data_IF_514196339407
#
_entry.id   IF_514196339407
#
_cell.length_a   1.000
_cell.length_b   1.000
_cell.length_c   1.000
_cell.angle_alpha   90.00
_cell.angle_beta   90.00
_cell.angle_gamma   90.00
#
_symmetry.space_group_name_H-M   'P 1'
#
loop_
_entity.id
_entity.type
_entity.pdbx_description
1 polymer ?
#
# COMPACT_ATOMS: atom_id res chain seq x y z
N UNK A 1 -15.59 -36.28 6.03
CA UNK A 1 -15.08 -35.05 5.90
C UNK A 1 -14.72 -35.83 4.52
N UNK A 2 -13.40 -35.20 3.20
CA UNK A 2 -12.94 -36.14 2.11
C UNK A 2 -11.21 -35.44 2.86
N UNK A 3 -10.63 -36.30 3.09
CA UNK A 3 -8.97 -36.27 3.38
C UNK A 3 -7.99 -35.64 2.70
N UNK A 4 -8.40 -35.07 1.51
CA UNK A 4 -7.66 -33.86 0.65
C UNK A 4 -8.37 -32.83 0.71
N UNK A 5 -9.08 -32.70 1.15
CA UNK A 5 -9.91 -31.45 1.80
C UNK A 5 -9.39 -31.10 3.38
N UNK A 6 -9.61 -31.99 4.37
CA UNK A 6 -8.72 -31.94 5.34
C UNK A 6 -7.36 -31.49 5.37
N UNK A 7 -6.45 -32.09 4.46
CA UNK A 7 -5.40 -31.79 4.73
C UNK A 7 -4.92 -30.03 3.76
N UNK A 8 -5.55 -29.84 2.62
CA UNK A 8 -5.07 -28.71 2.12
C UNK A 8 -6.58 -27.70 3.18
N UNK A 9 -6.72 -27.94 4.14
CA UNK A 9 -7.33 -26.52 5.08
C UNK A 9 -6.70 -26.87 6.81
N UNK A 10 -5.91 -27.80 6.63
CA UNK A 10 -4.93 -28.01 8.05
C UNK A 10 -4.41 -27.39 8.68
N UNK A 11 -3.62 -26.43 8.16
CA UNK A 11 -2.51 -24.84 8.27
C UNK A 11 -3.68 -23.40 8.17
N UNK A 12 -5.10 -23.73 7.43
CA UNK A 12 -6.19 -22.65 8.30
C UNK A 12 -6.92 -23.06 9.46
N UNK A 13 -6.74 -24.81 9.96
CA UNK A 13 -7.29 -25.02 11.35
C UNK A 13 -6.78 -24.69 12.37
N UNK A 14 -5.12 -25.27 11.91
CA UNK A 14 -3.83 -25.28 13.07
C UNK A 14 -3.93 -23.42 13.64
N UNK A 15 -3.74 -22.37 12.85
CA UNK A 15 -4.26 -21.00 12.82
C UNK A 15 -5.71 -20.70 12.85
N UNK A 16 -6.81 -21.50 13.60
CA UNK A 16 -8.03 -20.90 13.92
C UNK A 16 -8.72 -19.81 12.59
N UNK A 17 -7.82 -20.05 11.20
CA UNK A 17 -8.32 -19.44 10.02
C UNK A 17 -9.68 -19.73 9.22
N UNK A 18 -10.06 -20.83 9.45
CA UNK A 18 -11.33 -21.38 8.99
C UNK A 18 -12.85 -20.63 9.50
N UNK A 19 -13.93 -21.38 8.71
CA UNK A 19 -14.93 -20.67 9.45
C UNK A 19 -15.70 -22.19 10.80
N UNK A 20 -16.22 -21.11 11.51
CA UNK A 20 -16.88 -22.80 12.38
C UNK A 20 -17.45 -23.81 11.69
N UNK A 21 -18.00 -23.52 10.50
CA UNK A 21 -18.79 -25.15 10.29
C UNK A 21 -17.46 -26.14 10.14
N UNK A 22 -16.32 -25.25 8.81
CA UNK A 22 -15.59 -26.09 8.66
C UNK A 22 -14.72 -26.64 9.66
N UNK A 23 -14.53 -26.25 10.43
CA UNK A 23 -13.79 -26.54 12.06
C UNK A 23 -14.71 -27.69 12.87
N UNK A 24 -16.02 -27.65 13.07
CA UNK A 24 -16.63 -28.88 13.30
C UNK A 24 -16.79 -29.89 12.55
N UNK A 25 -16.79 -29.66 10.74
CA UNK A 25 -16.43 -30.50 10.09
C UNK A 25 -14.72 -31.58 10.24
N UNK A 26 -14.30 -30.85 10.26
CA UNK A 26 -12.65 -31.38 10.64
C UNK A 26 -12.46 -32.11 12.14
N UNK A 27 -12.95 -31.75 13.23
CA UNK A 27 -12.78 -31.98 14.37
C UNK A 27 -13.54 -33.46 14.25
N UNK A 28 -14.91 -33.57 13.68
CA UNK A 28 -15.68 -34.85 13.17
C UNK A 28 -14.92 -35.89 12.44
N UNK A 29 -14.04 -35.34 11.60
CA UNK A 29 -13.44 -36.39 10.24
C UNK A 29 -12.16 -36.62 11.39
N UNK A 30 -11.31 -36.10 12.01
CA UNK A 30 -10.53 -36.52 13.22
C UNK A 30 -10.53 -37.27 14.05
N UNK A 31 -12.13 -37.79 14.69
CA UNK A 31 -12.70 -38.78 15.00
C UNK A 31 -12.50 -40.04 14.27
N UNK A 32 -13.47 -39.72 12.94
CA UNK A 32 -13.53 -40.63 12.13
C UNK A 32 -12.09 -41.41 11.66
N UNK A 33 -11.26 -40.62 11.23
CA UNK A 33 -10.40 -40.86 10.10
C UNK A 33 -8.66 -40.71 10.97
N UNK A 34 -8.12 -41.83 11.44
CA UNK A 34 -6.74 -42.52 12.06
C UNK A 34 -5.62 -41.05 11.56
N UNK A 35 -5.92 -41.82 10.10
CA UNK A 35 -4.68 -40.92 9.19
C UNK A 35 -4.80 -39.70 9.17
N UNK A 36 -5.47 -38.86 8.90
CA UNK A 36 -5.78 -37.27 9.29
C UNK A 36 -5.56 -36.98 10.90
N UNK A 37 -5.45 -37.82 11.65
CA UNK A 37 -5.37 -37.34 12.84
C UNK A 37 -3.94 -37.49 13.01
N UNK A 38 -2.99 -38.35 12.77
CA UNK A 38 -2.06 -38.37 12.74
C UNK A 38 -1.26 -37.59 12.25
N UNK A 39 -1.70 -36.74 10.95
CA UNK A 39 -1.11 -35.98 10.29
C UNK A 39 -1.32 -34.60 10.96
N UNK A 40 -2.03 -34.50 11.48
CA UNK A 40 -2.92 -33.16 12.60
C UNK A 40 -1.82 -33.06 13.31
N UNK A 41 -1.75 -34.12 14.46
CA UNK A 41 -0.76 -34.14 15.58
C UNK A 41 0.43 -34.21 14.81
N UNK A 42 1.41 -34.21 13.91
CA UNK A 42 2.52 -33.85 13.33
C UNK A 42 2.65 -32.52 13.39
N UNK A 43 2.09 -32.03 12.10
CA UNK A 43 1.92 -30.94 12.32
C UNK A 43 1.27 -29.64 13.06
N UNK A 44 0.71 -30.06 14.10
CA UNK A 44 0.94 -29.55 15.60
C UNK A 44 1.94 -29.61 16.36
N UNK A 45 2.60 -30.45 16.53
CA UNK A 45 3.92 -30.56 17.35
C UNK A 45 4.84 -29.78 16.55
N UNK A 46 4.84 -29.96 15.10
CA UNK A 46 5.72 -28.97 14.17
C UNK A 46 5.79 -27.14 15.08
N UNK A 47 3.97 -26.92 15.09
CA UNK A 47 3.81 -25.04 15.32
C UNK A 47 4.33 -24.97 16.76
N UNK A 48 4.32 -26.37 17.25
CA UNK A 48 4.09 -25.82 19.18
C UNK A 48 6.02 -25.98 18.70
N UNK A 49 6.90 -26.90 18.55
CA UNK A 49 8.24 -26.12 19.14
C UNK A 49 8.69 -25.36 17.98
N UNK A 50 8.12 -24.48 17.02
CA UNK A 50 8.36 -23.29 16.19
C UNK A 50 7.91 -22.15 17.13
N UNK A 51 6.86 -22.32 17.21
CA UNK A 51 6.29 -21.40 18.80
C UNK A 51 7.43 -21.45 20.22
N UNK A 52 7.49 -22.33 20.35
CA UNK A 52 8.38 -22.36 21.47
C UNK A 52 9.98 -21.75 21.18
N UNK A 53 10.48 -21.94 19.88
CA UNK A 53 11.37 -20.85 19.40
C UNK A 53 11.27 -19.37 19.79
N UNK A 54 9.92 -19.39 19.34
CA UNK A 54 9.59 -17.58 19.53
C UNK A 54 9.15 -17.44 20.72
N UNK A 55 9.01 -18.47 21.84
CA UNK A 55 9.01 -17.92 23.04
C UNK A 55 9.96 -17.03 24.11
N UNK A 56 10.71 -16.13 23.24
CA UNK A 56 11.69 -15.33 23.95
C UNK A 56 10.98 -14.34 24.97
N UNK A 57 11.13 -13.95 26.16
CA UNK A 57 10.12 -12.81 27.48
C UNK A 57 9.46 -11.94 26.84
N UNK A 58 8.60 -11.85 26.78
CA UNK A 58 7.90 -10.48 26.24
C UNK A 58 7.28 -10.46 24.95
N UNK A 59 7.56 -11.24 23.88
CA UNK A 59 6.68 -11.24 23.12
C UNK A 59 5.35 -12.32 22.77
N UNK A 60 4.26 -12.02 23.05
CA UNK A 60 3.25 -12.72 22.76
C UNK A 60 2.64 -12.27 21.29
N UNK A 61 2.91 -13.11 20.45
CA UNK A 61 1.85 -13.56 19.01
C UNK A 61 0.29 -13.66 18.94
N UNK A 62 0.16 -12.70 19.40
CA UNK A 62 -1.61 -12.27 19.14
C UNK A 62 -1.79 -12.77 17.70
N UNK A 63 -3.16 -13.22 17.59
CA UNK A 63 -3.63 -13.74 16.00
C UNK A 63 -4.06 -11.85 15.64
N UNK A 64 -3.80 -11.65 15.06
CA UNK A 64 -4.49 -9.55 14.68
C UNK A 64 -5.87 -10.28 13.86
N UNK A 65 -6.30 -11.50 13.80
CA UNK A 65 -7.50 -11.81 12.72
C UNK A 65 -8.54 -11.47 14.53
N UNK A 66 -8.43 -11.81 15.87
CA UNK A 66 -9.15 -11.77 16.71
C UNK A 66 -9.64 -10.44 17.30
N UNK A 67 -8.41 -9.31 16.80
CA UNK A 67 -9.06 -7.74 16.89
C UNK A 67 -9.77 -7.01 15.91
N UNK A 68 -9.27 -7.70 14.56
CA UNK A 68 -10.21 -7.40 13.55
C UNK A 68 -11.49 -7.79 13.75
N UNK A 69 -11.93 -9.02 14.16
CA UNK A 69 -13.27 -9.80 14.54
C UNK A 69 -13.69 -9.21 15.60
N UNK A 70 -13.43 -8.05 16.28
CA UNK A 70 -13.79 -7.16 17.69
C UNK A 70 -14.17 -6.07 16.75
N UNK A 71 -13.45 -5.65 15.79
CA UNK A 71 -13.16 -4.17 14.88
C UNK A 71 -14.09 -4.40 14.08
N UNK A 72 -14.48 -5.04 13.33
CA UNK A 72 -15.96 -5.31 12.38
C UNK A 72 -17.26 -4.82 13.33
N UNK A 73 -17.85 -3.85 12.93
CA UNK A 73 -18.92 -3.24 13.51
C UNK A 73 -19.84 -4.81 12.74
N UNK A 74 -20.76 -5.79 14.04
CA UNK A 74 -21.44 -7.01 13.58
C UNK A 74 -22.78 -6.30 12.93
N UNK A 75 -23.28 -4.75 13.10
CA UNK A 75 -24.88 -4.26 13.07
C UNK A 75 -24.78 -4.14 11.51
N UNK A 76 -23.39 -3.16 10.96
CA UNK A 76 -23.44 -2.78 9.84
C UNK A 76 -23.87 -4.25 8.36
N UNK A 77 -23.61 -5.62 8.86
CA UNK A 77 -23.45 -6.81 8.31
C UNK A 77 -24.99 -7.35 8.62
N UNK A 78 -25.07 -7.36 9.67
CA UNK A 78 -26.58 -7.58 10.01
C UNK A 78 -27.98 -7.95 9.00
N UNK A 79 -28.36 -9.47 9.00
CA UNK A 79 -29.11 -9.75 7.79
C UNK A 79 -30.74 -8.93 8.21
N UNK A 80 -31.07 -8.11 9.11
CA UNK A 80 -32.34 -7.87 9.64
C UNK A 80 -32.59 -6.37 8.82
N UNK A 81 -34.24 -6.68 8.79
CA UNK A 81 -34.76 -5.62 7.89
C UNK A 81 -34.44 -4.14 8.25
N UNK A 82 -34.77 -4.47 9.34
CA UNK A 82 -34.38 -3.12 10.58
C UNK A 82 -33.34 -2.05 10.20
N UNK A 83 -32.16 -2.89 10.59
CA UNK A 83 -30.93 -2.65 10.17
C UNK A 83 -30.89 -1.65 8.63
N UNK A 84 -30.98 -2.41 7.90
CA UNK A 84 -31.24 -1.92 6.48
C UNK A 84 -31.96 -0.74 6.26
N UNK A 85 -33.11 -0.37 7.06
CA UNK A 85 -33.97 0.91 6.49
C UNK A 85 -32.78 1.75 7.62
N UNK A 86 -32.79 1.69 8.61
CA UNK A 86 -31.99 2.35 9.67
C UNK A 86 -30.80 3.23 8.45
N UNK A 87 -30.14 2.60 8.12
CA UNK A 87 -28.86 2.59 7.12
C UNK A 87 -29.24 3.37 5.60
N UNK A 88 -30.50 3.12 5.11
CA UNK A 88 -30.85 4.02 4.09
C UNK A 88 -31.30 5.46 4.40
N UNK A 89 -32.31 5.22 5.64
CA UNK A 89 -32.65 7.04 5.84
C UNK A 89 -31.34 7.73 6.48
N UNK A 90 -30.09 7.07 7.51
CA UNK A 90 -29.11 7.74 7.81
C UNK A 90 -27.63 8.16 6.46
N UNK A 91 -28.23 6.90 5.18
CA UNK A 91 -27.59 7.41 3.93
C UNK A 91 -27.80 8.94 3.12
N UNK A 92 -29.41 8.71 3.40
CA UNK A 92 -30.41 9.61 2.38
C UNK A 92 -30.66 10.89 3.70
N UNK A 93 -29.87 11.00 4.62
CA UNK A 93 -30.35 12.17 5.37
C UNK A 93 -30.88 13.40 5.15
N UNK A 94 -29.93 14.02 4.03
CA UNK A 94 -29.80 15.46 3.36
C UNK A 94 -31.39 15.56 2.88
N UNK A 95 -31.81 14.50 1.82
CA UNK A 95 -33.12 14.30 1.19
C UNK A 95 -34.15 13.84 1.86
N UNK A 96 -34.00 13.88 2.94
CA UNK A 96 -35.45 13.73 4.01
C UNK A 96 -35.61 14.81 4.36
N UNK A 97 -34.17 15.71 5.20
CA UNK A 97 -34.38 16.84 5.57
C UNK A 97 -35.10 18.27 4.58
N UNK A 98 -34.43 18.31 3.04
CA UNK A 98 -34.90 19.07 2.55
C UNK A 98 -36.87 18.74 2.43
N UNK A 99 -37.00 17.69 2.17
CA UNK A 99 -38.48 16.79 2.31
C UNK A 99 -39.39 17.26 3.27
N UNK A 100 -38.83 17.81 4.92
CA UNK A 100 -39.53 17.91 5.88
C UNK A 100 -39.56 19.64 5.49
N UNK A 101 -38.29 19.86 5.34
CA UNK A 101 -38.43 21.27 5.09
C UNK A 101 -39.66 22.01 4.53
N UNK A 102 -39.56 21.35 3.37
CA UNK A 102 -40.84 21.69 2.00
C UNK A 102 -42.26 21.40 2.88
N UNK A 103 -42.48 20.46 3.50
CA UNK A 103 -43.74 20.48 4.21
C UNK A 103 -43.99 20.96 5.09
N UNK A 104 -43.16 21.60 6.40
CA UNK A 104 -43.22 22.27 7.09
C UNK A 104 -43.18 23.88 6.41
N UNK A 105 -42.78 24.04 5.28
CA UNK A 105 -43.06 25.55 4.65
C UNK A 105 -44.69 25.25 4.42
N UNK A 106 -45.03 24.35 3.84
CA UNK A 106 -46.52 23.86 3.24
C UNK A 106 -47.65 23.84 4.28
N UNK A 107 -47.00 23.58 5.25
CA UNK A 107 -48.45 23.36 6.52
C UNK A 107 -48.51 25.21 7.37
N UNK A 108 -46.92 26.11 7.07
CA UNK A 108 -46.98 27.31 7.35
C UNK A 108 -48.18 28.28 6.47
N UNK A 109 -47.67 28.07 5.26
CA UNK A 109 -48.20 29.11 4.17
C UNK A 109 -49.41 28.75 3.61
N UNK A 110 -50.23 27.28 3.66
CA UNK A 110 -50.99 26.89 3.08
C UNK A 110 -52.37 28.01 4.44
N UNK A 111 -52.20 27.87 5.56
CA UNK A 111 -53.20 28.68 6.35
C UNK A 111 -53.52 30.07 6.47
N UNK A 112 -52.19 30.56 5.48
CA UNK A 112 -52.22 32.17 5.57
C UNK A 112 -53.11 32.80 4.24
N UNK A 113 -52.44 32.03 3.00
CA UNK A 113 -53.21 31.93 1.77
C UNK A 113 -54.55 31.54 1.65
N UNK A 114 -54.63 30.61 2.68
CA UNK A 114 -56.82 30.28 3.25
C UNK A 114 -57.27 31.36 3.79
N UNK A 115 -56.57 31.94 4.63
CA UNK A 115 -57.04 33.07 5.58
C UNK A 115 -57.10 34.23 5.00
N UNK A 116 -56.56 34.65 3.56
CA UNK A 116 -56.45 35.82 2.85
C UNK A 116 -57.50 35.87 2.09
N UNK A 117 -58.19 34.61 1.49
CA UNK A 117 -59.20 33.90 0.12
C UNK A 117 -60.45 34.22 0.49
N UNK A 118 -60.92 34.66 1.47
CA UNK A 118 -62.24 35.57 2.23
C UNK A 118 -62.57 36.75 1.75
N UNK A 119 -62.29 37.09 0.35
CA UNK A 119 -62.40 38.29 -0.75
C UNK A 119 -62.59 38.03 -1.53
N UNK A 120 -63.76 38.03 -2.96
CA UNK A 120 -64.31 37.80 -4.27
C UNK A 120 -64.20 36.61 -5.13
N UNK A 121 -65.70 36.38 -5.31
CA UNK A 121 -66.05 35.53 -6.40
C UNK A 121 -65.70 35.66 -7.83
N UNK A 122 -64.82 34.68 -7.97
CA UNK A 122 -64.80 34.72 -10.11
C UNK A 122 -64.90 33.02 -10.38
N UNK A 123 -65.87 32.70 -10.25
CA UNK A 123 -67.11 31.90 -10.91
C UNK A 123 -67.57 31.80 -12.34
N UNK A 124 -67.32 32.06 -13.51
CA UNK A 124 -68.46 32.16 -14.40
C UNK A 124 -67.64 32.13 -15.55
N UNK A 125 -67.68 30.33 -16.67
CA UNK A 125 -67.76 30.61 -18.06
C UNK A 125 -66.11 29.53 -18.21
N UNK A 126 -66.04 29.01 -19.13
CA UNK A 126 -66.92 27.86 -19.50
C UNK A 126 -66.26 27.00 -19.96
N UNK A 127 -67.24 25.48 -20.25
CA UNK A 127 -66.32 24.28 -20.78
C UNK A 127 -67.73 24.22 -21.95
N UNK A 128 -66.81 24.14 -23.01
CA UNK A 128 -67.33 22.96 -24.23
C UNK A 128 -66.92 23.36 -25.21
N UNK A 129 -66.82 22.66 -25.85
CA UNK A 129 -66.50 21.84 -27.72
C UNK A 129 -64.94 22.40 -27.69
N UNK A 130 -64.00 21.39 -28.21
CA UNK A 130 -64.05 20.59 -29.30
C UNK A 130 -63.26 20.97 -30.60
N UNK A 131 -62.24 19.75 -30.57
CA UNK A 131 -62.14 19.33 -32.25
C UNK A 131 -61.77 20.33 -33.46
N UNK A 132 -60.98 20.64 -33.64
CA UNK A 132 -60.12 20.30 -35.38
C UNK A 132 -58.99 19.72 -35.29
N UNK A 133 -58.57 19.61 -36.53
CA UNK A 133 -57.32 18.60 -36.91
C UNK A 133 -56.25 19.91 -37.77
N UNK A 134 -55.11 19.34 -37.89
CA UNK A 134 -54.18 19.79 -39.05
C UNK A 134 -53.47 21.15 -38.87
N UNK A 135 -52.29 21.74 -38.70
CA UNK A 135 -51.59 21.13 -39.79
C UNK A 135 -49.92 21.30 -39.57
N UNK A 136 -48.79 20.88 -40.52
CA UNK A 136 -47.74 21.28 -40.80
C UNK A 136 -46.44 21.37 -39.98
N UNK A 137 -45.81 19.97 -39.95
CA UNK A 137 -43.93 20.21 -40.54
C UNK A 137 -43.19 20.80 -39.20
N UNK A 138 -42.57 19.48 -38.96
CA UNK A 138 -41.11 19.17 -38.99
C UNK A 138 -40.52 18.00 -39.34
N UNK A 139 -39.77 17.72 -40.14
CA UNK A 139 -38.98 16.60 -41.05
C UNK A 139 -38.11 15.43 -39.66
N UNK A 140 -39.02 14.21 -40.30
CA UNK A 140 -37.82 13.19 -40.14
C UNK A 140 -37.37 12.44 -41.41
N UNK A 141 -36.72 11.69 -41.65
CA UNK A 141 -36.50 10.37 -41.62
C UNK A 141 -35.49 9.84 -41.57
N UNK A 142 -35.47 8.64 -40.50
CA UNK A 142 -34.24 7.04 -40.84
C UNK A 142 -32.94 7.40 -40.99
N UNK A 143 -32.10 6.00 -40.91
CA UNK A 143 -32.23 4.87 -40.46
C UNK A 143 -30.91 4.69 -39.96
N UNK A 144 -30.70 3.26 -39.32
CA UNK A 144 -31.19 1.62 -39.58
C UNK A 144 -30.61 1.22 -38.45
N UNK A 145 -30.81 0.36 -38.24
CA UNK A 145 -30.14 -0.91 -37.28
C UNK A 145 -29.17 -2.31 -38.46
N UNK A 146 -27.88 -2.26 -37.54
CA UNK A 146 -27.55 -3.78 -38.10
C UNK A 146 -26.54 -4.40 -37.19
N UNK A 147 -26.74 -5.62 -36.97
CA UNK A 147 -26.29 -6.72 -36.07
C UNK A 147 -25.00 -7.24 -36.19
N UNK A 148 -24.38 -8.01 -35.87
CA UNK A 148 -23.16 -9.23 -36.19
C UNK A 148 -21.72 -9.27 -36.03
N UNK A 149 -21.24 -10.04 -35.73
CA UNK A 149 -21.58 -11.14 -34.11
C UNK A 149 -19.73 -11.86 -33.81
N UNK A 150 -19.53 -11.90 -32.90
CA UNK A 150 -18.17 -12.87 -32.21
C UNK A 150 -17.06 -12.90 -32.81
N UNK A 151 -15.97 -12.20 -31.48
CA UNK A 151 -15.45 -13.22 -31.03
C UNK A 151 -14.94 -12.90 -29.41
N UNK A 152 -14.15 -13.52 -28.86
CA UNK A 152 -13.95 -13.22 -27.34
C UNK A 152 -12.19 -13.43 -26.91
N UNK A 153 -12.01 -12.54 -26.07
CA UNK A 153 -11.20 -13.01 -25.03
C UNK A 153 -10.75 -12.44 -23.70
N UNK A 154 -10.44 -13.15 -22.84
CA UNK A 154 -9.98 -13.15 -21.61
C UNK A 154 -10.54 -11.81 -21.01
N UNK A 155 -10.88 -11.43 -19.46
CA UNK A 155 -10.84 -10.81 -18.96
C UNK A 155 -9.17 -9.96 -18.50
N UNK A 156 -9.47 -8.84 -18.61
CA UNK A 156 -8.04 -7.82 -17.53
C UNK A 156 -8.45 -7.49 -16.35
N UNK A 157 -7.68 -7.43 -15.63
CA UNK A 157 -7.90 -7.31 -14.27
C UNK A 157 -8.39 -5.93 -14.07
N UNK A 158 -8.59 -5.92 -12.49
CA UNK A 158 -8.91 -4.92 -11.61
C UNK A 158 -7.91 -4.26 -10.39
N UNK A 159 -6.90 -3.87 -11.45
CA UNK A 159 -5.63 -3.05 -10.89
C UNK A 159 -6.66 -1.99 -9.52
N UNK A 160 -6.33 -2.06 -8.43
CA UNK A 160 -7.13 -1.31 -7.56
C UNK A 160 -6.25 -0.01 -7.75
N UNK A 161 -6.36 0.87 -8.36
CA UNK A 161 -5.65 2.32 -8.44
C UNK A 161 -6.29 3.21 -7.34
N UNK A 162 -5.49 3.40 -5.99
CA UNK A 162 -5.44 3.89 -4.89
C UNK A 162 -5.59 5.31 -4.85
N UNK A 163 -6.21 5.91 -3.89
CA UNK A 163 -6.27 7.57 -4.34
C UNK A 163 -4.68 8.21 -3.79
N UNK A 164 -3.84 8.90 -4.31
CA UNK A 164 -3.15 9.27 -4.14
C UNK A 164 -3.19 10.90 -3.33
N UNK A 165 -3.01 10.88 -2.18
CA UNK A 165 -3.42 12.67 -1.88
C UNK A 165 -1.49 13.45 -1.11
N UNK A 166 -1.37 14.15 -2.01
CA UNK A 166 -0.03 14.93 -1.58
C UNK A 166 0.11 16.32 -0.84
N UNK A 167 0.20 16.64 0.65
CA UNK A 167 0.77 17.48 0.91
C UNK A 167 1.79 18.02 1.17
N UNK A 168 1.83 19.38 0.29
CA UNK A 168 2.70 20.57 -0.18
C UNK A 168 4.19 20.82 1.11
N UNK A 169 3.82 20.58 2.39
CA UNK A 169 4.41 21.47 3.57
C UNK A 169 5.65 20.52 3.55
N UNK A 170 6.88 21.27 3.16
CA UNK A 170 8.34 20.63 3.71
C UNK A 170 8.62 20.42 5.31
N UNK A 171 8.71 19.82 5.64
CA UNK A 171 9.28 19.89 7.28
C UNK A 171 10.56 19.75 7.47
N UNK A 172 11.28 20.57 8.21
CA UNK A 172 13.01 20.65 8.36
C UNK A 172 13.16 19.31 9.47
N UNK A 173 14.28 18.16 9.24
CA UNK A 173 14.23 17.41 9.52
C UNK A 173 16.23 17.49 9.74
N UNK A 174 16.72 16.65 11.03
CA UNK A 174 18.05 16.40 11.08
C UNK A 174 18.35 15.12 10.98
N UNK A 175 19.61 15.12 10.38
CA UNK A 175 20.53 13.71 10.17
C UNK A 175 20.84 13.16 11.47
N UNK A 176 20.98 11.93 11.19
CA UNK A 176 21.55 11.16 12.93
C UNK A 176 23.11 11.29 12.32
N UNK A 177 23.67 11.50 13.22
CA UNK A 177 24.96 11.25 13.23
C UNK A 177 25.77 10.30 14.63
N UNK A 178 25.69 9.34 14.66
CA UNK A 178 26.30 8.34 15.55
C UNK A 178 25.61 7.01 15.35
N UNK A 179 26.14 5.86 16.21
CA UNK A 179 25.52 4.40 16.32
C UNK A 179 24.08 4.43 17.47
N UNK A 180 22.75 4.43 16.96
CA UNK A 180 21.73 4.61 17.11
C UNK A 180 21.26 3.04 17.76
N UNK A 181 21.60 2.35 19.24
CA UNK A 181 21.15 1.23 19.78
C UNK A 181 19.73 1.01 19.77
N UNK A 182 19.68 -0.53 18.57
CA UNK A 182 18.86 -1.02 18.44
C UNK A 182 18.19 -0.72 16.62
N UNK A 183 19.30 0.25 16.02
CA UNK A 183 19.12 0.08 14.74
C UNK A 183 19.99 -0.52 14.01
N UNK A 184 19.50 -1.02 12.64
CA UNK A 184 19.84 -2.36 11.90
C UNK A 184 20.68 -1.16 11.11
N UNK A 185 22.04 -1.54 10.80
CA UNK A 185 23.05 -0.60 9.67
C UNK A 185 23.54 -1.77 8.75
N UNK A 186 23.01 -1.54 7.68
CA UNK A 186 23.34 -2.50 6.37
C UNK A 186 25.14 -2.24 6.36
N UNK A 187 25.51 -3.39 6.31
CA UNK A 187 27.01 -3.70 5.18
C UNK A 187 27.36 -4.13 4.54
N UNK A 188 27.86 -3.77 3.36
CA UNK A 188 27.56 -4.31 1.78
C UNK A 188 29.02 -5.15 1.61
N UNK A 189 29.03 -6.55 1.11
CA UNK A 189 29.85 -6.82 1.04
C UNK A 189 30.36 -6.81 -0.39
N UNK A 190 31.64 -5.97 -1.35
CA UNK A 190 32.27 -5.88 -2.57
C UNK A 190 32.52 -7.26 -3.23
N UNK A 191 31.96 -7.45 -4.32
CA UNK A 191 32.58 -8.34 -5.15
C UNK A 191 32.35 -8.03 -6.85
N UNK A 192 33.65 -8.14 -7.27
CA UNK A 192 33.32 -7.95 -9.01
C UNK A 192 32.30 -8.57 -9.70
N UNK A 193 31.64 -8.45 -10.33
CA UNK A 193 30.44 -8.58 -11.17
C UNK A 193 31.39 -10.01 -12.01
N UNK A 194 30.34 -10.93 -12.14
CA UNK A 194 30.44 -11.86 -13.20
C UNK A 194 30.30 -11.65 -14.50
N UNK A 195 30.87 -12.71 -15.82
CA UNK A 195 30.59 -12.36 -16.76
C UNK A 195 28.77 -11.90 -17.23
N UNK A 196 28.34 -12.73 -16.75
CA UNK A 196 26.62 -13.02 -16.96
C UNK A 196 26.09 -11.54 -16.34
N UNK A 197 26.61 -11.21 -15.32
CA UNK A 197 26.19 -9.77 -14.68
C UNK A 197 26.04 -8.81 -15.47
N UNK A 198 28.05 -8.56 -16.13
CA UNK A 198 28.24 -7.49 -16.39
C UNK A 198 27.59 -7.59 -18.08
N UNK A 199 26.78 -8.07 -18.57
CA UNK A 199 25.91 -9.17 -19.59
C UNK A 199 24.68 -8.13 -19.98
N UNK A 200 24.24 -7.89 -18.35
CA UNK A 200 22.77 -7.51 -18.19
C UNK A 200 22.90 -5.74 -19.02
N UNK A 201 21.43 -5.77 -19.73
CA UNK A 201 21.29 -4.96 -20.49
C UNK A 201 20.32 -3.79 -19.15
N UNK A 202 20.87 -3.83 -18.34
CA UNK A 202 20.46 -2.24 -17.17
C UNK A 202 20.43 -1.20 -18.18
N UNK A 203 19.23 -0.12 -17.50
CA UNK A 203 19.55 1.10 -18.19
C UNK A 203 19.41 2.38 -17.29
N UNK A 204 18.86 2.39 -15.86
CA UNK A 204 18.94 2.77 -15.18
C UNK A 204 19.96 3.31 -14.66
N UNK A 205 21.34 3.34 -15.16
CA UNK A 205 22.29 4.16 -14.15
C UNK A 205 22.72 5.55 -14.47
N UNK A 206 22.85 5.85 -12.72
CA UNK A 206 23.38 7.11 -12.81
C UNK A 206 24.97 7.35 -12.31
N UNK A 207 25.19 8.63 -13.05
CA UNK A 207 26.55 8.33 -13.16
C UNK A 207 27.19 9.64 -11.81
N UNK A 208 28.38 9.32 -11.22
CA UNK A 208 28.74 10.09 -10.13
C UNK A 208 28.90 11.60 -10.74
N UNK A 209 29.06 12.66 -10.05
CA UNK A 209 29.09 13.80 -10.37
C UNK A 209 30.59 14.23 -11.33
N UNK A 210 32.08 13.39 -10.66
CA UNK A 210 33.39 13.78 -11.48
C UNK A 210 33.03 12.77 -12.57
N UNK A 211 32.09 11.51 -13.06
CA UNK A 211 32.08 10.86 -13.97
C UNK A 211 32.87 9.82 -14.30
N UNK A 212 33.22 9.46 -13.14
CA UNK A 212 34.48 8.27 -12.92
C UNK A 212 33.62 6.90 -12.79
N UNK A 213 32.40 6.89 -12.19
CA UNK A 213 31.80 5.78 -11.72
C UNK A 213 30.29 6.17 -12.01
N UNK A 214 29.63 4.99 -11.96
CA UNK A 214 28.24 5.09 -12.46
C UNK A 214 27.29 3.84 -11.86
N UNK A 215 26.25 4.37 -11.37
CA UNK A 215 25.99 3.32 -10.37
C UNK A 215 24.07 2.48 -10.73
N UNK A 216 23.52 1.45 -10.49
CA UNK A 216 22.15 1.35 -10.61
C UNK A 216 22.05 0.17 -9.63
N UNK A 217 20.71 -0.41 -9.29
CA UNK A 217 20.04 -1.19 -8.60
C UNK A 217 19.68 -2.42 -9.65
N UNK A 218 19.70 -3.58 -9.07
CA UNK A 218 19.16 -4.94 -10.10
C UNK A 218 18.26 -4.63 -9.84
N UNK A 219 17.12 -5.30 -11.20
CA UNK A 219 15.43 -5.36 -11.07
C UNK A 219 14.88 -4.21 -11.11
N UNK A 220 15.22 -3.06 -11.18
CA UNK A 220 14.93 -1.61 -11.36
C UNK A 220 14.81 -1.22 -12.84
N UNK A 221 13.86 -1.39 -12.89
CA UNK A 221 12.96 -0.44 -14.70
C UNK A 221 12.23 0.62 -14.00
N UNK A 222 11.98 1.27 -14.87
CA UNK A 222 12.00 2.76 -14.36
C UNK A 222 9.77 2.43 -13.84
N UNK A 223 9.35 1.42 -14.26
CA UNK A 223 8.09 1.04 -14.31
C UNK A 223 7.96 0.20 -13.40
N UNK A 224 8.86 -0.66 -12.58
CA UNK A 224 8.58 -1.62 -11.63
C UNK A 224 9.53 -1.66 -10.75
N UNK A 225 9.40 -2.20 -9.47
CA UNK A 225 10.27 -2.80 -8.45
C UNK A 225 9.86 -4.31 -8.26
N UNK A 226 11.17 -4.78 -9.02
CA UNK A 226 10.95 -6.91 -9.02
C UNK A 226 11.00 -6.96 -7.72
N UNK A 227 9.87 -8.31 -7.28
CA UNK A 227 10.01 -8.49 -5.79
C UNK A 227 11.01 -8.84 -5.35
N UNK A 228 11.89 -8.98 -4.31
CA UNK A 228 12.99 -9.53 -3.95
C UNK A 228 14.52 -8.94 -3.33
N UNK A 229 15.17 -9.38 -3.38
CA UNK A 229 16.65 -8.65 -2.76
C UNK A 229 17.55 -8.58 -4.14
N UNK A 230 17.69 -6.94 -3.91
CA UNK A 230 18.71 -6.79 -4.77
C UNK A 230 19.79 -6.20 -4.72
N UNK A 231 21.07 -6.37 -5.39
CA UNK A 231 22.19 -6.39 -5.66
C UNK A 231 22.45 -4.14 -5.95
N UNK A 232 23.50 -3.86 -5.48
CA UNK A 232 23.57 -2.31 -6.06
C UNK A 232 25.04 -2.81 -6.88
N UNK A 233 25.18 -2.14 -8.19
CA UNK A 233 25.90 -2.37 -9.33
C UNK A 233 26.43 -0.76 -9.32
N UNK A 234 28.30 -1.32 -9.31
CA UNK A 234 29.19 0.38 -9.29
C UNK A 234 29.99 -0.06 -10.29
N UNK A 235 29.50 0.54 -11.75
CA UNK A 235 30.78 0.51 -12.60
C UNK A 235 31.77 1.30 -12.95
N UNK A 236 33.30 1.25 -12.45
CA UNK A 236 34.00 2.26 -13.34
C UNK A 236 33.83 2.49 -14.69
N UNK A 237 33.90 3.80 -15.04
CA UNK A 237 33.16 4.36 -16.44
C UNK A 237 34.57 3.99 -17.29
N UNK A 238 36.28 4.28 -16.59
CA UNK A 238 37.13 4.31 -17.31
C UNK A 238 38.02 2.75 -17.48
N UNK A 239 37.53 1.92 -16.91
CA UNK A 239 38.23 0.74 -16.87
C UNK A 239 37.07 -0.28 -16.82
N UNK A 240 35.38 0.09 -17.44
CA UNK A 240 34.47 -0.43 -17.83
C UNK A 240 34.77 -1.85 -16.60
N UNK A 241 35.18 -1.84 -15.82
CA UNK A 241 34.56 -2.82 -14.27
C UNK A 241 33.75 -2.14 -13.48
N UNK A 242 32.81 -3.30 -13.18
CA UNK A 242 31.72 -3.31 -12.40
C UNK A 242 32.14 -4.39 -11.05
N UNK A 243 31.71 -3.83 -10.23
CA UNK A 243 31.36 -4.04 -9.01
C UNK A 243 30.15 -4.74 -8.69
N UNK A 244 30.12 -5.45 -7.83
CA UNK A 244 28.25 -5.45 -7.13
C UNK A 244 28.65 -5.80 -5.81
N UNK A 245 27.42 -4.73 -4.83
CA UNK A 245 27.55 -4.70 -3.45
C UNK A 245 25.81 -5.33 -2.87
N UNK A 246 26.55 -6.50 -2.55
CA UNK A 246 25.33 -7.24 -1.49
C UNK A 246 25.07 -6.75 -0.07
N UNK A 247 24.22 -6.95 0.07
CA UNK A 247 24.09 -6.50 1.68
C UNK A 247 24.36 -8.20 2.77
N UNK A 248 25.55 -7.58 3.22
CA UNK A 248 26.04 -8.21 4.42
C UNK A 248 25.16 -8.95 5.24
N UNK A 249 25.07 -10.52 5.67
CA UNK A 249 24.34 -11.30 6.86
C UNK A 249 22.63 -10.62 6.91
N UNK A 250 22.66 -10.61 5.53
CA UNK A 250 21.00 -10.16 5.13
C UNK A 250 19.54 -11.32 5.78
N UNK A 251 19.83 -11.36 7.17
CA UNK A 251 18.74 -12.28 7.75
C UNK A 251 17.27 -11.84 7.54
N UNK A 252 17.52 -10.23 7.70
CA UNK A 252 16.11 -9.71 7.49
C UNK A 252 15.60 -9.58 6.23
N UNK A 253 16.39 -9.50 4.77
CA UNK A 253 15.72 -9.96 3.62
C UNK A 253 15.61 -8.55 2.99
N UNK A 254 16.54 -7.76 3.56
CA UNK A 254 16.29 -5.87 3.31
C UNK A 254 17.06 -5.76 2.08
N UNK A 255 16.48 -4.85 1.21
CA UNK A 255 17.02 -4.69 -0.04
C UNK A 255 17.41 -2.69 -0.88
N UNK A 256 18.45 -2.49 -1.32
CA UNK A 256 18.25 -1.32 -1.65
C UNK A 256 17.17 -1.25 -2.90
N UNK A 257 16.09 -0.09 -2.44
CA UNK A 257 15.39 0.64 -2.87
C UNK A 257 15.63 1.38 -3.79
N UNK A 258 16.60 2.81 -3.08
CA UNK A 258 16.84 3.83 -4.05
C UNK A 258 18.28 4.00 -3.92
N UNK A 259 19.01 5.22 -5.02
CA UNK A 259 20.13 5.68 -4.72
C UNK A 259 19.99 6.83 -5.38
N UNK A 260 21.24 7.92 -4.99
CA UNK A 260 21.29 9.24 -5.13
C UNK A 260 22.44 9.45 -5.23
N UNK A 261 23.54 9.93 -5.84
CA UNK A 261 25.22 10.15 -5.30
C UNK A 261 25.10 11.37 -4.93
N UNK A 262 25.50 10.98 -3.30
CA UNK A 262 25.73 12.11 -2.81
C UNK A 262 27.35 13.20 -3.04
N UNK A 263 28.56 12.33 -3.22
CA UNK A 263 29.57 12.79 -4.18
C UNK A 263 30.29 12.05 -4.82
N UNK A 264 31.38 12.25 -4.89
CA UNK A 264 32.70 11.23 -5.85
C UNK A 264 32.29 10.08 -5.64
N UNK A 265 32.65 9.26 -3.83
CA UNK A 265 33.02 8.39 -3.36
C UNK A 265 31.89 7.94 -2.20
N UNK A 266 30.69 8.59 -2.28
CA UNK A 266 29.73 8.46 -1.46
C UNK A 266 28.58 8.45 -1.93
N UNK A 267 27.03 7.65 -1.87
CA UNK A 267 25.97 7.63 -2.40
C UNK A 267 24.87 6.88 -1.15
N UNK A 268 23.67 7.89 -1.72
CA UNK A 268 22.82 8.08 -0.31
C UNK A 268 22.00 6.68 -0.46
N UNK A 269 22.04 5.87 -0.59
CA UNK A 269 20.88 4.39 -0.44
C UNK A 269 19.62 4.82 0.33
N UNK A 270 18.73 3.93 -0.29
CA UNK A 270 17.36 3.94 0.83
C UNK A 270 17.05 2.47 0.61
N UNK A 271 17.37 1.91 1.92
CA UNK A 271 17.11 0.41 2.10
C UNK A 271 16.17 -0.32 3.60
N UNK A 272 15.13 -1.03 2.48
CA UNK A 272 13.95 -1.50 3.31
C UNK A 272 13.88 -3.09 3.11
N UNK A 273 12.65 -3.75 2.97
CA UNK A 273 12.02 -4.94 2.72
C UNK A 273 11.96 -5.18 1.52
N UNK A 274 12.88 -6.00 1.10
CA UNK A 274 12.62 -6.44 -0.23
C UNK A 274 11.41 -7.36 -0.66
N UNK A 275 10.62 -8.17 -0.20
CA UNK A 275 9.34 -8.58 0.43
C UNK A 275 8.29 -8.06 0.71
N UNK A 276 7.46 -8.01 -0.25
CA UNK A 276 5.64 -7.82 0.92
C UNK A 276 5.14 -6.54 0.14
N UNK A 277 4.05 -6.71 -0.14
CA UNK A 277 3.36 -5.53 -0.60
C UNK A 277 3.10 -3.53 -0.14
N UNK A 278 3.64 -3.87 1.26
CA UNK A 278 3.72 -2.56 2.03
C UNK A 278 4.69 -2.08 1.90
N UNK A 279 5.75 -2.33 1.42
CA UNK A 279 7.23 -1.87 1.41
C UNK A 279 7.50 -1.11 0.14
N UNK A 280 7.95 -0.09 0.50
CA UNK A 280 8.22 0.77 -0.65
C UNK A 280 9.03 1.88 -0.95
N UNK A 281 9.79 1.82 0.34
CA UNK A 281 11.02 2.32 1.08
C UNK A 281 11.27 2.19 1.81
N UNK A 282 12.29 3.28 2.81
CA UNK A 282 12.68 2.64 4.35
C UNK A 282 13.45 4.00 4.71
N UNK A 283 14.74 3.04 5.31
CA UNK A 283 16.16 4.06 6.24
C UNK A 283 16.91 4.50 4.99
N UNK A 284 17.10 5.67 5.64
CA UNK A 284 18.75 6.53 4.18
C UNK A 284 19.76 5.97 5.26
N UNK A 285 20.61 5.73 4.02
CA UNK A 285 22.09 5.30 4.53
C UNK A 285 22.91 5.99 3.55
N UNK A 286 24.10 6.12 4.40
CA UNK A 286 25.23 6.80 3.49
C UNK A 286 26.05 5.75 2.78
N UNK A 287 26.30 4.90 2.06
CA UNK A 287 27.04 4.34 1.69
C UNK A 287 28.75 4.65 0.79
N UNK A 288 29.31 4.24 1.55
CA UNK A 288 31.12 4.46 1.11
C UNK A 288 31.48 3.63 -0.09
N UNK A 289 31.35 4.04 -1.14
CA UNK A 289 31.79 2.48 -2.60
C UNK A 289 33.34 2.22 -2.79
N UNK A 290 34.16 2.82 -1.68
CA UNK A 290 35.33 2.40 -1.51
C UNK A 290 35.42 1.06 -0.17
N UNK A 291 34.86 1.25 0.26
CA UNK A 291 34.97 0.00 1.77
C UNK A 291 33.37 -0.89 2.21
N UNK A 292 32.23 -0.12 1.18
CA UNK A 292 31.35 -1.02 1.55
C UNK A 292 30.22 -0.28 3.09
N UNK A 293 30.98 0.02 3.98
CA UNK A 293 30.60 0.82 4.79
C UNK A 293 29.19 1.73 5.04
N UNK A 294 28.43 1.78 5.33
CA UNK A 294 27.11 2.76 5.23
C UNK A 294 27.80 3.49 6.99
N UNK A 295 26.67 4.35 7.06
CA UNK A 295 26.10 5.44 8.21
C UNK A 295 24.59 5.81 7.90
N UNK A 296 23.92 5.34 9.08
CA UNK A 296 22.52 6.40 9.08
C UNK A 296 22.76 7.73 8.75
N UNK A 297 21.79 8.03 7.98
CA UNK A 297 21.24 9.12 7.31
C UNK A 297 20.18 9.95 8.03
N UNK A 298 19.02 8.91 7.94
CA UNK A 298 17.80 9.52 8.12
C UNK A 298 17.27 7.86 9.02
N UNK A 299 17.16 7.39 10.15
CA UNK A 299 16.36 6.81 10.46
C UNK A 299 14.46 6.37 10.27
N UNK A 300 13.47 6.15 9.88
CA UNK A 300 12.43 6.15 10.27
C UNK A 300 11.54 6.08 11.06
N UNK A 301 10.35 6.59 11.45
CA UNK A 301 9.00 6.30 12.14
C UNK A 301 8.51 5.16 12.52
N UNK A 302 8.12 4.17 13.09
CA UNK A 302 7.04 3.67 12.52
C UNK A 302 5.68 4.04 11.86
N UNK A 303 5.04 3.31 10.52
CA UNK A 303 4.53 3.78 9.20
C UNK A 303 5.35 4.77 8.65
N UNK A 304 6.35 4.90 8.56
CA UNK A 304 6.99 6.13 8.01
C UNK A 304 8.33 5.55 6.68
N UNK A 305 7.79 6.05 5.88
CA UNK A 305 9.44 5.15 4.64
C UNK A 305 9.48 6.36 4.12
N UNK A 306 11.33 6.03 3.92
CA UNK A 306 11.29 7.59 2.57
C UNK A 306 11.74 6.85 1.55
N UNK A 307 10.78 7.35 0.94
CA UNK A 307 10.55 6.30 -0.87
C UNK A 307 12.04 7.15 -1.83
N UNK A 308 11.77 8.45 -1.85
CA UNK A 308 13.42 9.01 -2.57
C UNK A 308 13.85 10.02 -2.04
N UNK A 309 15.35 10.04 -2.42
CA UNK A 309 15.93 11.17 -1.28
C UNK A 309 16.23 12.27 -3.17
N UNK A 310 17.06 13.24 -2.60
CA UNK A 310 17.58 14.02 -3.79
C UNK A 310 17.81 15.39 -2.83
N UNK A 311 19.18 15.13 -3.87
CA UNK A 311 20.67 16.65 -3.28
C UNK A 311 20.26 17.52 -4.00
N UNK A 312 20.26 18.84 -3.09
CA UNK A 312 19.76 20.01 -4.05
C UNK A 312 20.82 21.18 -3.09
N UNK A 313 22.38 21.24 -3.89
CA UNK A 313 23.68 21.76 -2.81
C UNK A 313 24.55 20.94 -1.70
N UNK A 314 24.04 21.33 -0.26
CA UNK A 314 24.74 20.73 0.76
C UNK A 314 22.96 19.89 1.12
N UNK A 315 21.72 20.33 1.15
CA UNK A 315 20.49 19.81 1.56
C UNK A 315 20.08 18.16 0.64
N UNK A 316 19.60 18.27 1.42
CA UNK A 316 19.07 16.55 0.78
C UNK A 316 17.40 16.63 1.09
N UNK A 317 16.68 16.79 -0.31
CA UNK A 317 15.45 16.34 -0.11
C UNK A 317 14.55 15.48 0.02
N UNK A 318 13.84 14.35 1.15
CA UNK A 318 13.25 13.47 1.56
C UNK A 318 11.82 13.26 1.09
N UNK A 319 11.42 12.41 0.09
CA UNK A 319 9.72 12.37 0.08
C UNK A 319 9.33 10.91 0.67
N UNK A 320 8.59 11.26 1.26
CA UNK A 320 7.85 10.16 2.32
C UNK A 320 6.78 9.45 1.96
N UNK A 321 6.57 8.35 2.39
CA UNK A 321 5.30 7.71 2.52
C UNK A 321 4.90 7.49 3.98
N UNK A 322 3.67 8.01 4.56
CA UNK A 322 3.37 7.70 6.05
C UNK A 322 1.82 7.43 5.82
N UNK A 323 1.75 6.15 6.15
CA UNK A 323 0.97 5.16 6.35
C UNK A 323 -0.09 6.00 7.45
N UNK A 324 -1.22 5.89 7.13
CA UNK A 324 -2.80 6.58 7.94
C UNK A 324 -3.35 5.65 8.97
N UNK A 325 -3.31 4.54 8.54
CA UNK A 325 -4.12 3.55 9.32
C UNK A 325 -2.61 2.23 9.67
N UNK A 326 -3.12 1.33 10.80
CA UNK A 326 -2.55 0.50 11.16
C UNK A 326 -2.08 -0.75 10.71
N UNK A 327 -2.46 -0.88 9.21
CA UNK A 327 -2.78 -2.27 8.32
C UNK A 327 -1.82 -2.05 7.00
N UNK A 328 -1.36 -0.61 6.87
CA UNK A 328 -0.87 -0.24 6.27
C UNK A 328 -1.16 -0.20 4.35
N UNK A 329 -2.73 -0.07 4.58
CA UNK A 329 -3.66 -0.05 3.48
C UNK A 329 -3.72 1.67 2.72
N UNK A 330 -3.75 2.52 3.81
CA UNK A 330 -4.28 3.77 2.95
C UNK A 330 -2.20 5.17 3.33
N UNK A 331 -2.39 5.59 2.80
CA UNK A 331 -0.99 6.71 2.96
C UNK A 331 -0.96 7.91 2.43
N UNK A 332 -0.35 8.89 3.14
CA UNK A 332 -0.76 10.07 2.17
C UNK A 332 1.23 10.25 2.01
N UNK A 333 1.46 11.51 1.12
CA UNK A 333 3.29 11.93 0.77
C UNK A 333 2.95 13.21 1.94
N UNK A 334 4.36 13.18 2.20
CA UNK A 334 5.01 14.15 3.15
C UNK A 334 6.55 14.02 2.64
N UNK A 335 7.06 15.60 2.56
CA UNK A 335 8.32 16.22 2.16
C UNK A 335 9.02 16.52 3.44
N UNK A 336 10.06 16.42 3.55
CA UNK A 336 11.30 16.61 4.66
C UNK A 336 12.43 17.26 4.07
N UNK A 337 13.41 18.24 4.58
CA UNK A 337 14.70 18.50 4.15
C UNK A 337 15.67 18.52 5.52
N UNK A 338 17.07 17.83 5.27
CA UNK A 338 18.32 17.82 6.22
C UNK A 338 18.73 18.85 5.27
N UNK A 339 18.81 20.07 6.40
CA UNK A 339 19.63 20.84 6.10
C UNK A 339 21.24 21.03 6.22
N UNK A 340 22.36 21.18 5.73
CA UNK A 340 23.84 21.36 5.67
C UNK A 340 24.07 20.03 5.74
N UNK A 341 23.63 19.01 5.39
CA UNK A 341 24.39 17.62 5.20
C UNK A 341 25.65 17.59 5.15
N UNK A 342 26.34 17.19 6.06
CA UNK A 342 28.06 16.05 5.52
C UNK A 342 28.13 14.83 5.23
N UNK A 343 29.05 14.04 4.96
CA UNK A 343 29.40 13.00 5.09
C UNK A 343 30.73 12.77 6.75
N UNK A 344 30.25 12.71 7.64
CA UNK A 344 31.37 12.04 8.71
C UNK A 344 32.30 11.56 7.96
N UNK A 345 33.41 11.83 7.93
CA UNK A 345 34.73 11.83 7.57
C UNK A 345 35.21 11.00 8.92
N UNK A 346 34.93 9.97 9.36
CA UNK A 346 35.47 9.42 10.42
C UNK A 346 37.28 9.72 9.71
N UNK A 347 38.40 9.69 10.53
CA UNK A 347 39.38 9.73 10.18
C UNK A 347 39.78 8.51 11.39
N UNK A 348 40.56 7.71 10.47
CA UNK A 348 40.87 6.14 11.10
C UNK A 348 42.13 6.20 11.65
N UNK A 349 41.81 6.69 13.47
CA UNK A 349 42.88 6.83 14.01
C UNK A 349 43.61 5.40 14.19
N UNK A 350 44.63 5.41 12.98
CA UNK A 350 45.20 3.67 13.45
C UNK A 350 46.23 4.08 15.12
N UNK A 351 45.63 3.47 15.25
CA UNK A 351 45.81 2.92 16.77
C UNK A 351 46.77 1.72 16.47
N UNK A 352 48.18 2.01 16.44
CA UNK A 352 49.64 1.00 16.63
C UNK A 352 49.57 0.77 17.74
N UNK A 353 49.88 -0.53 18.28
CA UNK A 353 50.23 -1.43 19.15
C UNK A 353 50.17 -3.06 18.88
#
# INVERSE_FOLDING_TARGET
>A
MDCNVFKKRLYDYLEDNITHDMKSAMEKHMEECENCREIYNKEKEIDEEFRSVFNIDGIEFSSSRADIMKKIDRNRYSKSKTNKLVFFIKKNRYKYMSAVAAAAVLLIFVPIVARNSKGNNYLKGTMDSAMSTESVQKRSPKKVKTERSKAGLLSADKTSIMEEKSNDAIKDIRSYSGSVKGVYIPKFDIRKASKKEREKNITTWKNSPNNKFSACIEGMDIRNVDLGIHDIYIKNLQSGNVNVYSIKDNKEQNTPMYLEWWDDDNILVIVGFGYGTVSKGGNVYDLNINTGETKIVYNTKPKEQVCKVTKRGKDLYLDFIVYDDDVMNEYHLEKGVIKGYKVDTQKQTNSSY
#
